data_IF_423390849069
#
_entry.id   IF_423390849069
#
_cell.length_a   1.000
_cell.length_b   1.000
_cell.length_c   1.000
_cell.angle_alpha   90.00
_cell.angle_beta   90.00
_cell.angle_gamma   90.00
#
_symmetry.space_group_name_H-M   'P 1'
#
loop_
_entity.id
_entity.type
_entity.pdbx_description
1 polymer ?
#
# COMPACT_ATOMS: atom_id res chain seq x y z
N UNK A 1 20.63 -3.81 -15.78
CA UNK A 1 20.35 -4.26 -14.68
C UNK A 1 21.85 -4.18 -14.07
N UNK A 2 21.82 -3.27 -12.55
CA UNK A 2 23.31 -3.33 -11.56
C UNK A 2 23.43 -4.37 -10.39
N UNK A 3 24.16 -5.17 -10.11
CA UNK A 3 24.54 -5.74 -8.94
C UNK A 3 24.35 -4.88 -7.89
N UNK A 4 23.43 -5.13 -6.76
CA UNK A 4 23.99 -4.32 -5.58
C UNK A 4 24.17 -5.07 -4.39
N UNK A 5 25.02 -4.37 -3.09
CA UNK A 5 24.56 -5.66 -2.51
C UNK A 5 23.49 -5.12 -1.26
N UNK A 6 22.44 -5.79 -0.94
CA UNK A 6 21.32 -5.07 -0.26
C UNK A 6 21.74 -5.39 1.35
N UNK A 7 21.85 -4.12 1.76
CA UNK A 7 22.29 -4.28 3.38
C UNK A 7 20.42 -3.94 3.79
N UNK A 8 20.60 -4.28 5.83
CA UNK A 8 19.37 -4.58 6.10
C UNK A 8 19.62 -2.51 6.79
N UNK A 9 18.65 -2.41 7.58
CA UNK A 9 18.93 -0.94 8.33
C UNK A 9 20.19 -0.98 9.32
N UNK A 10 20.34 -2.26 9.78
CA UNK A 10 21.58 -2.55 10.80
C UNK A 10 23.01 -2.61 10.09
N UNK A 11 22.86 -2.25 8.67
CA UNK A 11 23.95 -2.29 7.79
C UNK A 11 24.77 -4.18 7.61
N UNK A 12 24.32 -4.38 7.70
CA UNK A 12 24.49 -6.12 7.82
C UNK A 12 24.15 -6.42 6.30
N UNK A 13 25.04 -6.80 5.85
CA UNK A 13 24.95 -7.67 4.12
C UNK A 13 24.10 -9.07 3.95
N UNK A 14 23.27 -8.71 3.68
CA UNK A 14 22.36 -10.06 3.19
C UNK A 14 22.80 -11.01 1.67
N UNK A 15 22.91 -10.34 0.87
CA UNK A 15 22.87 -11.04 -0.53
C UNK A 15 23.02 -10.12 -1.63
N UNK A 16 23.63 -10.62 -2.68
CA UNK A 16 23.82 -9.87 -3.96
C UNK A 16 22.44 -9.67 -4.82
N UNK A 17 21.96 -8.26 -4.88
CA UNK A 17 20.66 -7.44 -5.33
C UNK A 17 20.90 -7.10 -6.66
N UNK A 18 19.84 -7.05 -7.11
CA UNK A 18 19.81 -6.38 -8.90
C UNK A 18 19.11 -4.59 -8.04
N UNK A 19 19.68 -4.00 -8.36
CA UNK A 19 19.08 -2.63 -8.35
C UNK A 19 17.94 -2.66 -9.93
N UNK A 20 17.00 -2.53 -9.42
CA UNK A 20 16.11 -2.05 -10.61
C UNK A 20 15.58 -0.61 -10.29
N UNK A 21 15.93 0.16 -11.17
CA UNK A 21 15.88 1.62 -11.44
C UNK A 21 13.89 1.55 -11.36
N UNK A 22 13.50 1.96 -9.98
CA UNK A 22 11.90 2.21 -10.04
C UNK A 22 11.96 3.87 -9.87
N UNK A 23 10.97 4.28 -11.21
CA UNK A 23 10.26 5.57 -10.87
C UNK A 23 9.12 5.47 -10.21
N UNK A 24 9.80 6.04 -8.69
CA UNK A 24 9.08 6.23 -7.54
C UNK A 24 7.70 7.22 -8.10
N UNK A 25 7.29 8.47 -8.87
CA UNK A 25 6.25 9.11 -8.87
C UNK A 25 5.66 8.58 -9.58
N UNK A 26 6.35 7.70 -11.30
CA UNK A 26 5.45 6.73 -11.90
C UNK A 26 4.81 5.47 -11.34
N UNK A 27 5.52 5.37 -10.00
CA UNK A 27 4.86 3.46 -9.38
C UNK A 27 3.29 4.71 -8.61
N UNK A 28 3.60 5.28 -7.99
CA UNK A 28 2.85 5.73 -6.95
C UNK A 28 1.64 6.59 -7.79
N UNK A 29 1.64 7.38 -8.55
CA UNK A 29 0.46 7.75 -10.10
C UNK A 29 -0.16 5.95 -9.77
N UNK A 30 0.64 4.99 -10.45
CA UNK A 30 -0.20 4.15 -11.16
C UNK A 30 -1.31 3.58 -9.70
N UNK A 31 -0.41 3.49 -8.72
CA UNK A 31 -1.31 3.17 -7.17
C UNK A 31 -2.15 3.56 -6.95
N UNK A 32 -1.93 4.69 -7.12
CA UNK A 32 -3.24 6.03 -6.99
C UNK A 32 -4.50 5.93 -7.73
N UNK A 33 -4.34 5.37 -8.97
CA UNK A 33 -5.27 5.34 -9.99
C UNK A 33 -5.87 4.21 -9.74
N UNK A 34 -5.20 3.13 -9.36
CA UNK A 34 -5.93 1.74 -8.79
C UNK A 34 -6.45 1.80 -7.93
N UNK A 35 -6.24 2.56 -6.52
CA UNK A 35 -7.10 2.67 -5.36
C UNK A 35 -8.33 3.36 -5.89
N UNK A 36 -8.29 4.43 -6.53
CA UNK A 36 -9.46 5.51 -6.93
C UNK A 36 -10.06 4.48 -7.69
N UNK A 37 -9.67 3.39 -8.87
CA UNK A 37 -10.80 2.47 -9.30
C UNK A 37 -11.17 1.47 -8.24
N UNK A 38 -10.44 1.03 -7.38
CA UNK A 38 -11.06 0.27 -6.45
C UNK A 38 -11.98 0.76 -5.66
N UNK A 39 -11.82 1.79 -5.34
CA UNK A 39 -12.88 2.59 -4.41
C UNK A 39 -14.15 3.13 -4.93
N UNK A 40 -13.69 3.45 -5.97
CA UNK A 40 -15.37 2.99 -6.95
C UNK A 40 -15.94 1.67 -7.57
N UNK A 41 -15.24 0.71 -7.71
CA UNK A 41 -15.39 -0.15 -7.78
C UNK A 41 -16.51 -0.47 -6.25
N UNK A 42 -15.81 -0.60 -5.24
CA UNK A 42 -16.48 -0.93 -3.99
C UNK A 42 -17.68 -0.15 -3.45
N UNK A 43 -17.90 1.02 -4.14
CA UNK A 43 -18.30 2.33 -3.50
C UNK A 43 -19.70 2.93 -3.96
N UNK A 44 -19.48 2.78 -5.61
CA UNK A 44 -20.22 2.99 -6.71
C UNK A 44 -19.91 4.86 -6.99
N UNK A 45 -19.34 5.46 -5.73
CA UNK A 45 -18.86 6.80 -5.74
C UNK A 45 -17.21 7.36 -6.22
N UNK A 46 -16.95 8.70 -6.78
CA UNK A 46 -15.72 8.68 -6.96
C UNK A 46 -15.05 9.35 -5.65
N UNK A 47 -14.04 8.54 -5.30
CA UNK A 47 -12.98 9.23 -4.53
C UNK A 47 -12.61 10.80 -4.96
N UNK A 48 -12.60 11.83 -3.78
CA UNK A 48 -12.10 12.86 -4.16
C UNK A 48 -10.80 13.33 -4.45
N UNK A 49 -10.49 14.58 -4.84
CA UNK A 49 -9.02 14.94 -4.74
C UNK A 49 -8.78 15.64 -3.60
N UNK A 50 -9.42 15.42 -2.46
CA UNK A 50 -9.14 16.16 -1.39
C UNK A 50 -7.85 15.86 -0.71
N UNK A 51 -7.58 14.66 -0.86
CA UNK A 51 -5.95 13.88 -0.21
C UNK A 51 -5.28 13.69 -1.60
N UNK A 52 -4.09 13.71 -1.21
CA UNK A 52 -2.77 13.36 -2.14
C UNK A 52 -2.42 11.74 -1.35
N UNK A 53 -2.79 10.80 -2.33
CA UNK A 53 -2.17 9.06 -1.09
C UNK A 53 -0.76 9.42 -0.95
N UNK A 54 -0.56 8.83 0.31
CA UNK A 54 0.79 8.41 0.88
C UNK A 54 1.07 6.52 0.41
N UNK A 55 2.05 6.41 -0.08
CA UNK A 55 1.99 5.03 -0.78
C UNK A 55 3.09 4.43 -0.19
N UNK A 56 3.09 3.63 0.59
CA UNK A 56 4.05 3.08 1.50
C UNK A 56 4.67 1.46 1.15
N UNK A 57 5.74 1.08 0.94
CA UNK A 57 6.28 -0.54 0.43
C UNK A 57 6.51 -1.10 1.78
N UNK A 58 5.39 -2.35 1.52
CA UNK A 58 5.74 -3.01 2.66
C UNK A 58 6.39 -4.42 2.61
N UNK A 59 7.39 -4.43 3.16
CA UNK A 59 7.94 -6.12 3.38
C UNK A 59 7.42 -7.10 3.28
N UNK A 60 6.45 -7.52 4.32
CA UNK A 60 5.95 -8.21 4.55
C UNK A 60 3.82 -7.39 5.29
N UNK A 61 3.16 -8.26 5.85
CA UNK A 61 2.04 -7.64 6.89
C UNK A 61 3.00 -8.46 7.92
N UNK A 62 3.20 -7.32 9.38
CA UNK A 62 3.38 -7.97 10.12
C UNK A 62 1.93 -8.38 10.98
N UNK A 63 2.46 -9.08 12.47
CA UNK A 63 1.04 -9.71 13.01
C UNK A 63 0.43 -8.65 13.63
N UNK A 64 0.91 -7.07 13.87
CA UNK A 64 0.17 -6.40 14.11
C UNK A 64 -0.91 -5.95 13.33
N UNK A 65 -0.27 -5.22 12.21
CA UNK A 65 -1.34 -5.02 10.77
C UNK A 65 -2.24 -6.10 10.57
N UNK A 66 -1.62 -7.83 10.83
CA UNK A 66 -2.28 -8.11 10.35
C UNK A 66 -3.42 -8.48 11.16
N UNK A 67 -3.31 -8.48 12.37
CA UNK A 67 -4.89 -8.72 14.06
C UNK A 67 -5.70 -7.33 13.25
N UNK A 68 -5.45 -6.47 12.89
CA UNK A 68 -6.15 -4.73 13.25
C UNK A 68 -6.86 -4.78 11.62
N UNK A 69 -6.22 -5.60 10.38
CA UNK A 69 -6.99 -5.45 9.88
C UNK A 69 -8.07 -6.95 9.07
N UNK A 70 -8.06 -7.82 9.99
CA UNK A 70 -8.53 -9.08 9.65
C UNK A 70 -9.69 -9.04 9.81
N UNK A 71 -10.60 -7.94 10.10
CA UNK A 71 -11.85 -8.13 9.58
C UNK A 71 -12.27 -6.78 8.68
N UNK A 72 -11.30 -6.76 7.82
CA UNK A 72 -11.37 -5.60 6.70
C UNK A 72 -11.92 -6.62 5.58
N UNK A 73 -13.04 -5.45 5.21
CA UNK A 73 -13.70 -6.26 3.30
C UNK A 73 -12.25 -6.07 2.82
N UNK A 74 -12.09 -7.32 2.38
CA UNK A 74 -11.53 -7.69 1.39
C UNK A 74 -11.67 -8.62 -0.13
N UNK A 75 -11.32 -7.96 -1.07
CA UNK A 75 -11.49 -8.52 -2.71
C UNK A 75 -10.09 -8.72 -3.91
N UNK A 76 -10.61 -9.78 -4.82
CA UNK A 76 -9.09 -10.32 -5.31
C UNK A 76 -9.84 -9.88 -7.23
N UNK A 77 -8.64 -9.44 -7.89
CA UNK A 77 -8.52 -9.37 -9.21
C UNK A 77 -8.10 -10.28 -9.78
N UNK A 78 -8.27 -10.70 -11.02
CA UNK A 78 -7.16 -11.39 -12.20
C UNK A 78 -6.54 -12.58 -11.63
N UNK A 79 -6.78 -13.47 -10.42
CA UNK A 79 -6.98 -14.92 -10.10
C UNK A 79 -5.52 -15.31 -10.07
N UNK A 80 -4.85 -14.90 -8.64
CA UNK A 80 -5.32 -13.46 -7.85
C UNK A 80 -4.18 -12.72 -8.29
N UNK A 81 -4.25 -12.18 -9.54
CA UNK A 81 -2.99 -10.84 -9.62
C UNK A 81 -3.33 -9.55 -8.62
N UNK A 82 -3.61 -9.17 -7.86
CA UNK A 82 -3.95 -8.52 -6.77
C UNK A 82 -5.22 -8.79 -6.00
N UNK A 83 -4.85 -8.87 -4.82
CA UNK A 83 -5.69 -9.27 -3.37
C UNK A 83 -5.43 -7.83 -2.94
N UNK A 84 -6.70 -7.38 -2.26
CA UNK A 84 -6.63 -6.23 -1.35
C UNK A 84 -7.67 -6.28 -0.35
N UNK A 85 -7.10 -5.43 0.91
CA UNK A 85 -8.35 -5.20 1.81
C UNK A 85 -7.92 -3.79 1.94
N UNK A 86 -9.55 -3.46 2.45
CA UNK A 86 -10.02 -1.59 3.27
C UNK A 86 -10.65 -1.78 3.79
N UNK A 87 -10.25 -0.28 4.33
CA UNK A 87 -11.56 0.18 5.31
C UNK A 87 -11.69 1.64 4.96
N UNK A 88 -12.93 2.28 5.14
CA UNK A 88 -13.34 3.74 4.83
C UNK A 88 -13.87 4.06 6.28
N UNK A 89 -13.32 5.33 6.31
CA UNK A 89 -13.90 6.08 7.52
C UNK A 89 -15.17 6.51 7.35
N UNK A 90 -16.17 5.98 8.67
CA UNK A 90 -17.27 6.54 8.81
C UNK A 90 -17.71 8.54 9.13
N UNK A 91 -16.32 8.76 9.52
CA UNK A 91 -16.33 10.40 9.75
C UNK A 91 -16.22 11.19 8.36
N UNK A 92 -15.46 10.80 7.23
CA UNK A 92 -15.05 11.35 6.21
C UNK A 92 -15.33 10.23 5.02
N UNK A 93 -16.05 9.87 3.97
CA UNK A 93 -15.58 8.93 3.02
C UNK A 93 -14.56 9.26 2.07
N UNK A 94 -13.38 10.16 1.87
CA UNK A 94 -12.61 10.60 1.35
C UNK A 94 -11.23 9.83 2.27
N UNK A 95 -11.44 9.08 3.57
CA UNK A 95 -10.55 9.15 4.09
C UNK A 95 -10.84 7.52 4.56
N UNK A 96 -9.67 6.98 3.66
CA UNK A 96 -9.34 5.47 3.08
C UNK A 96 -8.14 5.24 3.75
N UNK A 97 -8.23 3.31 3.91
CA UNK A 97 -6.86 2.92 4.13
C UNK A 97 -6.96 1.63 3.04
N UNK A 98 -5.71 1.19 2.18
CA UNK A 98 -5.90 -0.24 1.38
C UNK A 98 -4.30 -0.71 1.51
N UNK A 99 -4.55 -2.06 2.11
CA UNK A 99 -3.44 -3.06 2.12
C UNK A 99 -3.77 -3.58 0.32
N UNK A 100 -2.57 -3.70 -0.33
CA UNK A 100 -2.41 -4.22 -1.83
C UNK A 100 -1.42 -5.10 -1.76
N UNK A 101 -1.82 -6.25 -2.45
CA UNK A 101 -0.88 -7.66 -2.27
C UNK A 101 -1.04 -8.21 -3.46
N UNK A 102 0.42 -7.46 -4.45
CA UNK A 102 0.57 -8.00 -5.94
C UNK A 102 1.20 -9.05 -6.28
N UNK A 103 1.00 -9.87 -6.97
CA UNK A 103 1.56 -11.27 -7.24
C UNK A 103 1.95 -12.13 -5.99
N UNK A 104 0.64 -12.01 -4.93
CA UNK A 104 1.43 -12.75 -4.10
C UNK A 104 2.29 -12.66 -3.43
N UNK A 105 3.23 -11.74 -3.74
CA UNK A 105 4.89 -11.14 -3.54
C UNK A 105 5.05 -9.93 -2.79
N UNK A 106 4.25 -8.89 -3.50
CA UNK A 106 4.42 -6.96 -2.79
C UNK A 106 3.32 -6.66 -2.03
N UNK A 107 3.59 -5.81 -0.98
CA UNK A 107 2.79 -5.58 -0.03
C UNK A 107 3.42 -3.73 -0.23
N UNK A 108 1.54 -3.18 -0.36
CA UNK A 108 1.88 -1.79 -0.57
C UNK A 108 0.34 -1.43 0.84
N UNK A 109 1.01 -0.26 1.17
CA UNK A 109 -0.20 0.34 1.94
C UNK A 109 -0.33 1.57 1.71
N UNK A 110 -1.99 1.79 1.47
CA UNK A 110 -2.04 3.16 0.47
C UNK A 110 -2.79 4.10 1.61
N UNK A 111 -2.94 5.26 1.64
CA UNK A 111 -3.59 6.45 2.79
C UNK A 111 -3.98 7.18 2.31
N UNK A 112 -5.26 7.43 1.97
CA UNK A 112 -5.86 8.62 1.92
C UNK A 112 -6.62 8.99 2.99
N UNK A 113 -5.81 10.35 3.42
CA UNK A 113 -6.12 11.07 4.63
C UNK A 113 -5.55 12.46 5.25
N UNK A 114 -5.71 12.65 5.86
CA UNK A 114 -5.15 14.08 6.57
C UNK A 114 -3.65 13.39 7.22
N UNK A 115 -2.64 14.32 6.37
CA UNK A 115 -1.43 14.01 6.95
C UNK A 115 -0.51 14.00 8.26
N UNK A 116 -1.72 14.31 9.30
CA UNK A 116 -1.81 13.36 10.49
C UNK A 116 -1.80 12.22 11.23
N UNK A 117 -2.04 11.29 9.95
CA UNK A 117 -2.15 9.84 9.88
C UNK A 117 -1.11 9.20 9.33
N UNK A 118 0.08 9.95 9.40
CA UNK A 118 1.40 9.56 9.75
C UNK A 118 1.92 8.58 10.92
N UNK A 119 1.59 7.39 10.49
CA UNK A 119 2.28 6.46 11.83
C UNK A 119 3.72 6.55 12.33
N UNK A 120 3.91 7.46 12.69
CA UNK A 120 5.28 7.79 13.54
C UNK A 120 4.63 8.84 14.59
N UNK A 121 4.73 7.51 15.62
CA UNK A 121 5.40 8.12 16.91
C UNK A 121 4.60 7.00 18.39
N UNK A 122 5.00 5.84 18.50
CA UNK A 122 5.31 5.24 19.48
C UNK A 122 5.37 4.15 19.39
N UNK A 123 7.76 3.72 19.33
CA UNK A 123 8.24 2.80 20.08
C UNK A 123 9.43 3.53 19.56
#
# INVERSE_FOLDING_TARGET
MRRVVAQNPSGNVRQSAFAVPINKQAHDTVVERTVRGLYFHETGRVLGSRYTPDVQWLYALDDDLFGITKDWATGTIGNPALVYKYAISKDDANATVWILQFFEKTWELVLFGPEEWDVEHQA
#
